data_IF_574417926107
#
_entry.id   IF_574417926107
#
_cell.length_a   1.000
_cell.length_b   1.000
_cell.length_c   1.000
_cell.angle_alpha   90.00
_cell.angle_beta   90.00
_cell.angle_gamma   90.00
#
_symmetry.space_group_name_H-M   'P 1'
#
loop_
_entity.id
_entity.type
_entity.pdbx_description
1 polymer ?
#
# COMPACT_ATOMS: atom_id res chain seq x y z
N UNK A 1 -26.63 -0.71 3.30
CA UNK A 1 -25.60 0.67 3.54
C UNK A 1 -23.94 -0.50 4.23
N UNK A 2 -24.39 -1.00 5.09
CA UNK A 2 -22.90 -1.84 5.84
C UNK A 2 -22.39 -2.22 4.42
N UNK A 3 -22.82 -3.24 3.90
CA UNK A 3 -22.24 -3.62 2.85
C UNK A 3 -21.82 -2.92 1.88
N UNK A 4 -22.76 -1.51 1.70
CA UNK A 4 -21.32 -0.91 0.69
C UNK A 4 -19.98 -0.22 0.63
N UNK A 5 -19.99 -0.05 2.54
CA UNK A 5 -19.17 0.55 3.52
C UNK A 5 -17.68 -0.52 3.20
N UNK A 6 -18.35 -1.92 3.28
CA UNK A 6 -17.30 -2.82 3.36
C UNK A 6 -16.63 -3.08 1.57
N UNK A 7 -17.49 -3.06 0.77
CA UNK A 7 -17.67 -3.22 -0.37
C UNK A 7 -16.69 -1.86 -1.23
N UNK A 8 -16.48 -1.15 -0.11
CA UNK A 8 -16.05 0.75 -0.90
C UNK A 8 -14.41 0.38 0.20
N UNK A 9 -14.42 -0.16 1.29
CA UNK A 9 -12.74 -0.71 2.12
C UNK A 9 -12.01 -1.31 1.34
N UNK A 10 -12.82 -2.48 0.73
CA UNK A 10 -12.13 -4.03 -0.22
C UNK A 10 -11.83 -3.30 -1.26
N UNK A 11 -12.49 -2.60 -1.86
CA UNK A 11 -11.75 -1.75 -3.37
C UNK A 11 -10.48 -0.72 -2.79
N UNK A 12 -10.78 0.14 -2.44
CA UNK A 12 -9.55 1.00 -1.51
C UNK A 12 -8.16 0.02 -1.46
N UNK A 13 -8.37 -0.99 -0.53
CA UNK A 13 -7.58 -1.89 -0.30
C UNK A 13 -6.61 -2.75 -1.00
N UNK A 14 -7.10 -3.48 -2.27
CA UNK A 14 -7.14 -3.70 -3.55
C UNK A 14 -6.00 -2.74 -4.30
N UNK A 15 -7.02 -1.33 -4.62
CA UNK A 15 -6.63 0.13 -5.33
C UNK A 15 -5.20 0.41 -5.03
N UNK A 16 -4.82 0.42 -3.49
CA UNK A 16 -4.06 0.59 -3.04
C UNK A 16 -2.87 -0.43 -2.66
N UNK A 17 -3.04 -1.41 -2.77
CA UNK A 17 -2.22 -2.65 -2.84
C UNK A 17 -1.49 -2.96 -3.89
N UNK A 18 -2.35 -3.09 -5.13
CA UNK A 18 -1.84 -2.90 -6.31
C UNK A 18 -1.32 -1.46 -6.83
N UNK A 19 -1.62 -0.45 -6.31
CA UNK A 19 -0.74 1.01 -6.81
C UNK A 19 0.68 0.61 -6.28
N UNK A 20 0.84 -0.01 -4.58
CA UNK A 20 2.22 -0.25 -4.01
C UNK A 20 3.39 -1.53 -4.89
N UNK A 21 2.64 -2.46 -5.50
CA UNK A 21 2.70 -3.30 -6.19
C UNK A 21 3.44 -3.33 -7.61
N UNK A 22 2.76 -1.82 -8.53
CA UNK A 22 3.12 -1.04 -9.46
C UNK A 22 4.34 -0.20 -9.15
N UNK A 23 3.73 0.34 -8.21
CA UNK A 23 5.74 1.11 -7.59
C UNK A 23 6.95 0.04 -7.71
N UNK A 24 6.46 -0.97 -6.90
CA UNK A 24 8.31 -1.59 -6.87
C UNK A 24 8.26 -2.23 -8.27
N UNK A 25 7.26 -2.95 -9.14
CA UNK A 25 7.52 -3.23 -10.82
C UNK A 25 8.59 -1.75 -11.05
N UNK A 26 7.55 -0.79 -11.42
CA UNK A 26 8.37 -0.01 -12.34
C UNK A 26 9.61 0.61 -11.33
N UNK A 27 9.28 0.58 -10.33
CA UNK A 27 11.37 1.22 -9.73
C UNK A 27 12.69 0.37 -10.08
N UNK A 28 12.15 -0.91 -10.81
CA UNK A 28 13.30 -1.74 -11.19
C UNK A 28 13.39 -1.64 -12.93
N UNK A 29 12.40 -0.90 -13.63
CA UNK A 29 12.62 -1.34 -14.76
C UNK A 29 12.41 0.26 -15.23
N UNK A 30 11.62 1.20 -15.14
CA UNK A 30 11.46 2.38 -15.15
C UNK A 30 12.37 3.55 -14.71
N UNK A 31 12.90 4.35 -15.64
CA UNK A 31 13.90 5.51 -14.86
C UNK A 31 13.12 6.05 -14.21
N UNK A 32 13.75 6.91 -12.93
CA UNK A 32 13.52 7.54 -12.05
C UNK A 32 13.07 9.16 -11.83
N UNK A 33 13.46 9.35 -13.11
CA UNK A 33 12.65 10.46 -13.88
C UNK A 33 11.60 10.86 -14.45
N UNK A 34 11.28 9.50 -15.21
CA UNK A 34 9.83 9.01 -15.80
C UNK A 34 8.50 10.06 -14.85
N UNK A 35 7.80 10.99 -15.41
CA UNK A 35 6.71 11.70 -14.96
C UNK A 35 5.58 10.24 -14.17
N UNK A 36 5.29 9.45 -14.96
CA UNK A 36 4.75 8.40 -14.49
C UNK A 36 4.94 8.10 -12.64
N UNK A 37 6.61 7.33 -12.79
CA UNK A 37 7.33 6.91 -11.56
C UNK A 37 6.99 7.68 -10.49
N UNK A 38 7.15 8.74 -10.95
CA UNK A 38 7.66 10.24 -9.95
C UNK A 38 5.79 10.78 -9.40
N UNK A 39 5.43 9.96 -10.22
CA UNK A 39 3.71 10.44 -9.58
C UNK A 39 3.11 9.39 -8.78
N UNK A 40 3.93 8.15 -9.10
CA UNK A 40 3.57 6.90 -8.16
C UNK A 40 4.27 7.03 -6.83
N UNK A 41 5.33 7.39 -7.20
CA UNK A 41 6.24 7.80 -5.81
C UNK A 41 5.73 8.44 -5.41
N UNK A 42 5.59 9.67 -5.55
CA UNK A 42 4.75 10.67 -4.42
C UNK A 42 3.43 10.35 -3.94
N UNK A 43 3.10 9.16 -4.29
CA UNK A 43 1.52 8.86 -3.75
C UNK A 43 1.99 7.84 -2.64
N UNK A 44 3.17 7.04 -3.17
CA UNK A 44 3.55 5.66 -2.10
C UNK A 44 4.63 6.10 -0.69
N UNK A 45 5.04 6.76 -1.32
CA UNK A 45 6.48 7.58 -0.35
C UNK A 45 6.13 7.82 0.63
N UNK A 46 5.27 8.76 1.03
CA UNK A 46 4.91 9.12 2.37
C UNK A 46 4.21 7.83 3.30
N UNK A 47 3.88 6.81 2.65
CA UNK A 47 4.02 5.57 3.66
C UNK A 47 5.14 4.53 3.66
N UNK A 48 5.55 4.62 3.10
CA UNK A 48 7.21 3.42 2.97
C UNK A 48 7.95 4.68 3.82
N UNK A 49 8.12 5.47 3.54
CA UNK A 49 9.15 6.47 4.48
C UNK A 49 9.38 6.02 6.18
N UNK A 50 7.86 5.96 6.71
CA UNK A 50 7.96 5.76 8.40
C UNK A 50 8.36 4.41 8.31
N UNK A 51 7.98 3.57 7.42
CA UNK A 51 8.49 1.96 7.61
C UNK A 51 9.44 1.62 7.41
N UNK A 52 10.72 1.90 6.46
CA UNK A 52 12.07 2.34 6.36
C UNK A 52 12.68 3.03 7.66
N UNK A 53 12.14 3.87 8.38
CA UNK A 53 12.67 4.21 9.30
C UNK A 53 12.58 3.50 10.43
N UNK A 54 12.16 2.47 10.52
CA UNK A 54 11.93 1.07 11.59
C UNK A 54 12.84 0.15 10.86
N UNK A 55 12.14 -0.56 10.02
CA UNK A 55 12.87 -1.33 9.35
C UNK A 55 14.07 -0.70 7.89
N UNK A 56 14.52 -0.65 8.18
CA UNK A 56 15.68 0.49 7.15
C UNK A 56 16.04 -0.89 6.11
N UNK A 57 16.21 -0.80 4.99
CA UNK A 57 16.96 -1.23 3.99
C UNK A 57 17.77 -2.32 4.24
N UNK A 58 17.92 -3.64 3.90
CA UNK A 58 18.70 -4.69 4.18
C UNK A 58 19.50 -4.58 2.65
N UNK A 59 20.60 -3.97 2.55
CA UNK A 59 21.37 -4.29 1.03
C UNK A 59 20.35 -3.47 -0.29
N UNK A 60 20.57 -4.00 -0.58
CA UNK A 60 19.78 -3.37 -2.12
C UNK A 60 18.01 -3.90 -2.24
N UNK A 61 17.75 -4.37 -1.35
CA UNK A 61 16.41 -5.02 -0.94
C UNK A 61 15.49 -3.75 0.15
N UNK A 62 14.47 -3.45 -0.73
CA UNK A 62 13.79 -2.85 0.08
C UNK A 62 12.54 -3.82 0.24
N UNK A 63 12.39 -4.10 1.42
CA UNK A 63 10.93 -5.05 2.60
C UNK A 63 10.38 -3.92 2.72
N UNK A 64 10.07 -2.69 2.94
CA UNK A 64 9.33 -1.56 2.76
C UNK A 64 7.75 -1.78 2.55
N UNK A 65 7.95 -1.82 1.41
CA UNK A 65 6.17 -2.41 0.27
C UNK A 65 5.52 -3.63 1.02
N UNK A 66 6.43 -4.22 1.33
CA UNK A 66 5.68 -5.66 2.10
C UNK A 66 5.09 -5.55 3.20
N UNK A 67 5.59 -4.94 4.01
CA UNK A 67 5.70 -4.74 5.24
C UNK A 67 3.83 -3.32 5.41
N UNK A 68 4.08 -2.76 4.22
CA UNK A 68 2.92 -1.67 3.67
C UNK A 68 1.81 -2.27 3.08
N UNK A 69 2.03 -3.20 2.69
CA UNK A 69 0.75 -4.11 1.88
C UNK A 69 -0.09 -5.00 3.13
N UNK A 70 0.83 -5.54 3.89
CA UNK A 70 0.58 -6.33 5.07
C UNK A 70 -0.24 -5.54 6.08
N UNK A 71 0.38 -4.35 6.10
CA UNK A 71 -0.09 -2.96 7.55
C UNK A 71 -1.90 -2.56 6.63
N UNK A 72 -1.69 -2.35 5.05
CA UNK A 72 -3.11 -1.73 4.80
C UNK A 72 -3.96 -3.25 4.80
N UNK A 73 -3.71 -4.55 4.24
CA UNK A 73 -4.79 -5.75 4.63
C UNK A 73 -4.99 -5.91 5.59
N UNK A 74 -4.44 -5.51 6.87
CA UNK A 74 -4.53 -5.49 8.36
C UNK A 74 -5.68 -4.76 8.82
N UNK A 75 -5.71 -3.55 8.17
CA UNK A 75 -6.20 -2.51 8.82
C UNK A 75 -7.62 -2.31 7.93
N UNK A 76 -7.38 -3.08 7.11
CA UNK A 76 -9.05 -3.03 6.30
C UNK A 76 -9.56 -4.29 7.01
N UNK A 77 -9.18 -5.74 6.59
CA UNK A 77 -9.77 -6.31 7.75
C UNK A 77 -10.32 -6.42 8.74
N UNK A 78 -9.30 -5.30 9.49
CA UNK A 78 -10.13 -5.35 11.23
C UNK A 78 -11.07 -4.11 10.97
N UNK A 79 -10.83 -3.65 10.23
CA UNK A 79 -12.53 -2.35 9.74
C UNK A 79 -13.34 -3.10 8.99
N UNK A 80 -13.38 -4.15 8.08
CA UNK A 80 -14.41 -5.18 7.64
C UNK A 80 -14.91 -6.09 8.92
N UNK A 81 -14.24 -6.44 9.89
CA UNK A 81 -14.82 -7.48 10.82
C UNK A 81 -15.65 -6.53 11.91
N UNK A 82 -15.11 -4.91 12.00
CA UNK A 82 -15.99 -4.03 12.68
C UNK A 82 -16.94 -4.41 12.29
N UNK A 83 -17.48 -3.97 11.34
CA UNK A 83 -18.66 -3.79 10.38
C UNK A 83 -19.36 -4.73 10.19
N UNK A 84 -18.60 -5.90 10.05
CA UNK A 84 -19.25 -6.71 10.16
C UNK A 84 -20.31 -7.19 11.67
N UNK A 85 -19.50 -7.10 12.76
CA UNK A 85 -20.00 -7.19 13.96
C UNK A 85 -21.47 -6.57 14.43
N UNK A 86 -21.20 -4.84 13.69
CA UNK A 86 -22.33 -4.19 14.23
C UNK A 86 -23.54 -3.76 12.91
N UNK A 87 -23.22 -4.83 11.61
CA UNK A 87 -24.44 -4.98 11.19
C UNK A 87 -25.55 -6.06 11.51
#
# INVERSE_FOLDING_TARGET
>A
MVDVLISAIRIIEQLFTLLVIVKVIISYFVSPYNSFRMTVDRLVEPFLAPIRRILPTIGMFDFSPLVLIILVQLIAGILVNILWNVR
#
